data_IF_449384168442
#
_entry.id   IF_449384168442
#
_cell.length_a   1.000
_cell.length_b   1.000
_cell.length_c   1.000
_cell.angle_alpha   90.00
_cell.angle_beta   90.00
_cell.angle_gamma   90.00
#
_symmetry.space_group_name_H-M   'P 1'
#
loop_
_entity.id
_entity.type
_entity.pdbx_description
1 polymer ?
#
# COMPACT_ATOMS: atom_id res chain seq x y z
N UNK A 1 -31.48 -49.75 -28.75
CA UNK A 1 -31.96 -48.88 -27.71
C UNK A 1 -31.10 -47.46 -28.57
N UNK A 2 -31.65 -46.26 -29.21
CA UNK A 2 -31.46 -45.43 -29.46
C UNK A 2 -30.82 -44.32 -28.65
N UNK A 3 -29.93 -43.97 -27.99
CA UNK A 3 -29.86 -42.53 -27.20
C UNK A 3 -29.43 -41.37 -27.77
N UNK A 4 -30.71 -40.40 -27.60
CA UNK A 4 -30.34 -39.21 -28.54
C UNK A 4 -30.01 -38.55 -27.43
N UNK A 5 -28.76 -37.82 -28.31
CA UNK A 5 -27.79 -36.61 -27.47
C UNK A 5 -28.63 -35.60 -27.85
N UNK A 6 -29.21 -34.92 -26.64
CA UNK A 6 -29.94 -33.69 -26.36
C UNK A 6 -28.61 -32.57 -26.54
N UNK A 7 -28.72 -31.83 -27.63
CA UNK A 7 -27.51 -30.83 -27.32
C UNK A 7 -28.14 -29.55 -26.96
N UNK A 8 -27.79 -29.27 -25.97
CA UNK A 8 -28.22 -28.00 -25.41
C UNK A 8 -27.26 -26.82 -26.08
N UNK A 9 -27.78 -26.07 -26.65
CA UNK A 9 -27.55 -25.28 -27.19
C UNK A 9 -27.70 -23.57 -26.22
N UNK A 10 -26.84 -23.43 -25.34
CA UNK A 10 -27.19 -22.29 -24.41
C UNK A 10 -26.71 -20.91 -25.31
N UNK A 11 -28.14 -20.38 -25.46
CA UNK A 11 -28.12 -19.20 -25.99
C UNK A 11 -27.25 -18.26 -25.14
N UNK A 12 -26.07 -17.54 -25.16
CA UNK A 12 -25.36 -16.20 -24.22
C UNK A 12 -26.53 -15.09 -24.99
N UNK A 13 -27.93 -14.49 -24.38
CA UNK A 13 -27.84 -13.32 -24.11
C UNK A 13 -27.14 -12.15 -23.67
N UNK A 14 -27.27 -11.31 -24.40
CA UNK A 14 -26.44 -10.21 -23.50
C UNK A 14 -25.49 -9.86 -23.35
N UNK A 15 -24.16 -9.73 -24.51
CA UNK A 15 -23.36 -8.17 -24.86
C UNK A 15 -23.69 -6.99 -25.59
N UNK A 16 -23.40 -6.19 -24.54
CA UNK A 16 -23.90 -4.56 -25.46
C UNK A 16 -23.26 -4.73 -26.70
N UNK A 17 -23.97 -4.78 -27.84
CA UNK A 17 -23.22 -4.44 -28.89
C UNK A 17 -22.21 -2.82 -28.96
N UNK A 18 -20.77 -3.33 -29.86
CA UNK A 18 -19.98 -2.44 -30.03
C UNK A 18 -20.51 -1.36 -30.91
N UNK A 19 -21.06 -0.06 -30.36
CA UNK A 19 -21.64 1.26 -31.35
C UNK A 19 -20.11 1.60 -31.00
N UNK A 20 -20.22 1.68 -32.35
CA UNK A 20 -18.96 2.56 -33.48
C UNK A 20 -19.36 4.60 -32.93
N UNK A 21 -18.67 4.60 -32.77
CA UNK A 21 -18.97 6.06 -33.07
C UNK A 21 -19.89 6.95 -32.00
N UNK A 22 -19.29 8.37 -31.01
CA UNK A 22 -20.04 8.96 -30.51
C UNK A 22 -18.80 9.88 -29.27
N UNK A 23 -18.31 10.85 -29.97
CA UNK A 23 -18.07 12.26 -29.59
C UNK A 23 -17.83 12.03 -27.69
N UNK A 24 -16.40 12.32 -27.17
CA UNK A 24 -16.48 12.83 -26.13
C UNK A 24 -17.16 13.73 -25.24
N UNK A 25 -17.80 13.75 -24.58
CA UNK A 25 -17.98 14.09 -23.99
C UNK A 25 -17.48 13.08 -21.95
N UNK A 26 -16.79 14.50 -21.60
CA UNK A 26 -16.21 14.24 -20.05
C UNK A 26 -16.34 13.47 -19.30
N UNK A 27 -15.73 12.06 -19.16
CA UNK A 27 -16.31 11.17 -18.32
C UNK A 27 -14.88 11.45 -17.04
N UNK A 28 -15.30 11.45 -15.93
CA UNK A 28 -14.10 11.53 -15.11
C UNK A 28 -13.34 9.79 -15.16
N UNK A 29 -12.28 10.04 -15.26
CA UNK A 29 -11.82 9.04 -15.05
C UNK A 29 -11.46 8.65 -13.45
N UNK A 30 -12.63 7.72 -13.14
CA UNK A 30 -12.00 6.68 -11.88
C UNK A 30 -10.93 6.21 -12.20
N UNK A 31 -10.20 6.10 -10.99
CA UNK A 31 -9.04 5.60 -10.83
C UNK A 31 -9.49 3.64 -11.21
N UNK A 32 -8.68 3.02 -11.93
CA UNK A 32 -8.99 1.51 -12.24
C UNK A 32 -8.56 0.39 -10.95
N UNK A 33 -7.95 0.99 -9.95
CA UNK A 33 -7.14 0.58 -8.94
C UNK A 33 -8.45 0.13 -7.55
N UNK A 34 -10.15 0.28 -8.02
CA UNK A 34 -10.70 0.17 -6.92
C UNK A 34 -12.10 -0.68 -7.37
N UNK A 35 -11.27 -1.68 -8.42
CA UNK A 35 -12.47 -2.45 -8.84
C UNK A 35 -12.70 -3.95 -8.23
N UNK A 36 -13.64 -4.00 -6.78
CA UNK A 36 -13.59 -5.13 -6.57
C UNK A 36 -14.06 -6.23 -7.32
N UNK A 37 -14.72 -5.87 -8.44
CA UNK A 37 -15.14 -6.87 -9.39
C UNK A 37 -14.24 -7.94 -9.61
N UNK A 38 -12.86 -7.28 -9.58
CA UNK A 38 -11.39 -8.14 -10.25
C UNK A 38 -11.62 -9.33 -9.83
N UNK A 39 -11.05 -8.64 -8.33
CA UNK A 39 -10.66 -10.09 -7.68
C UNK A 39 -11.75 -11.25 -7.57
N UNK A 40 -12.88 -10.70 -7.19
CA UNK A 40 -14.16 -11.68 -7.25
C UNK A 40 -14.12 -12.71 -8.97
N UNK A 41 -13.64 -11.79 -9.92
CA UNK A 41 -13.84 -12.34 -11.00
C UNK A 41 -12.42 -13.26 -11.37
N UNK A 42 -11.37 -13.08 -10.71
CA UNK A 42 -10.15 -13.71 -10.59
C UNK A 42 -10.77 -15.01 -9.99
N UNK A 43 -10.99 -14.97 -8.86
CA UNK A 43 -11.70 -15.60 -7.87
C UNK A 43 -13.08 -16.91 -8.57
N UNK A 44 -13.56 -16.48 -9.32
CA UNK A 44 -14.53 -17.03 -9.65
C UNK A 44 -14.21 -17.86 -11.11
N UNK A 45 -13.42 -17.30 -11.85
CA UNK A 45 -12.60 -18.21 -12.62
C UNK A 45 -11.62 -18.79 -12.35
N UNK A 46 -10.66 -19.02 -11.40
CA UNK A 46 -10.22 -20.80 -10.60
C UNK A 46 -10.63 -21.27 -9.85
N UNK A 47 -12.26 -20.93 -9.46
CA UNK A 47 -13.70 -21.65 -9.11
C UNK A 47 -13.90 -22.95 -10.08
N UNK A 48 -14.36 -22.01 -10.71
CA UNK A 48 -14.97 -22.69 -12.11
C UNK A 48 -14.05 -23.79 -13.33
N UNK A 49 -12.39 -23.12 -12.90
CA UNK A 49 -11.39 -24.32 -13.50
C UNK A 49 -11.11 -25.02 -12.71
N UNK A 50 -11.65 -25.12 -11.14
CA UNK A 50 -11.16 -26.51 -10.41
C UNK A 50 -12.55 -26.99 -10.70
N UNK A 51 -13.72 -26.71 -10.41
CA UNK A 51 -15.10 -27.40 -10.52
C UNK A 51 -14.85 -28.48 -12.07
N UNK A 52 -14.12 -28.14 -13.25
CA UNK A 52 -14.00 -28.32 -14.26
C UNK A 52 -13.25 -30.00 -14.08
N UNK A 53 -11.84 -29.38 -13.05
CA UNK A 53 -11.04 -30.69 -12.87
C UNK A 53 -11.55 -31.77 -11.86
N UNK A 54 -12.95 -31.24 -11.04
CA UNK A 54 -12.69 -32.02 -9.73
C UNK A 54 -13.97 -32.78 -10.71
N UNK A 55 -15.00 -33.01 -12.11
CA UNK A 55 -15.69 -33.01 -12.77
C UNK A 55 -15.10 -34.48 -13.46
N UNK A 56 -14.08 -34.41 -13.76
CA UNK A 56 -13.41 -35.47 -14.55
C UNK A 56 -13.11 -36.85 -13.46
N UNK A 57 -13.92 -38.06 -14.36
CA UNK A 57 -13.74 -39.55 -13.53
C UNK A 57 -12.01 -39.31 -14.14
N UNK A 58 -11.47 -40.16 -13.26
CA UNK A 58 -10.27 -40.34 -13.52
C UNK A 58 -10.37 -41.99 -13.47
N UNK A 59 -9.90 -42.37 -14.58
CA UNK A 59 -10.06 -43.47 -15.36
C UNK A 59 -8.31 -44.18 -14.99
N UNK A 60 -8.04 -45.02 -13.35
CA UNK A 60 -7.37 -46.07 -13.01
C UNK A 60 -6.29 -46.61 -13.80
N UNK A 61 -5.61 -45.67 -14.27
CA UNK A 61 -4.20 -46.81 -15.13
C UNK A 61 -2.91 -45.97 -14.15
N UNK A 62 -2.46 -46.86 -13.28
CA UNK A 62 -1.62 -47.62 -12.65
C UNK A 62 -0.12 -47.29 -13.77
N UNK A 63 0.36 -46.30 -13.28
CA UNK A 63 2.30 -45.71 -13.92
C UNK A 63 3.05 -46.31 -12.74
N UNK A 64 3.54 -47.00 -12.79
CA UNK A 64 4.90 -47.11 -12.27
C UNK A 64 6.33 -46.58 -12.49
N UNK A 65 6.47 -45.14 -11.34
CA UNK A 65 8.02 -44.41 -12.17
C UNK A 65 8.99 -44.41 -11.26
N UNK A 66 10.11 -45.02 -11.33
CA UNK A 66 11.41 -45.25 -10.48
C UNK A 66 11.93 -43.93 -10.49
N UNK A 67 12.43 -42.98 -9.08
CA UNK A 67 12.92 -42.21 -8.86
C UNK A 67 14.45 -42.20 -9.46
N UNK A 68 14.63 -41.20 -10.17
CA UNK A 68 16.20 -40.60 -10.85
C UNK A 68 16.67 -40.03 -9.65
N UNK A 69 18.15 -40.03 -9.69
CA UNK A 69 19.58 -40.22 -8.40
C UNK A 69 19.51 -38.58 -8.55
N UNK A 70 20.21 -38.12 -7.18
CA UNK A 70 20.66 -36.77 -6.79
C UNK A 70 22.03 -36.95 -7.52
N UNK A 71 21.88 -35.31 -8.12
CA UNK A 71 23.35 -35.19 -8.46
C UNK A 71 23.84 -34.09 -7.38
N UNK A 72 24.62 -34.12 -6.58
CA UNK A 72 25.41 -32.90 -6.13
C UNK A 72 25.71 -31.74 -6.76
N UNK A 73 26.03 -30.56 -6.52
CA UNK A 73 26.22 -29.08 -6.87
C UNK A 73 27.39 -28.87 -5.93
N UNK A 74 28.18 -28.47 -6.54
CA UNK A 74 29.31 -27.59 -4.62
C UNK A 74 28.80 -26.46 -4.71
N UNK A 75 29.30 -25.96 -3.36
CA UNK A 75 29.07 -24.45 -2.62
C UNK A 75 30.35 -23.44 -3.23
N UNK A 76 30.72 -22.64 -3.89
CA UNK A 76 31.25 -21.68 -3.51
C UNK A 76 31.30 -20.84 -1.85
N UNK A 77 32.71 -21.54 -1.56
CA UNK A 77 32.73 -20.43 -0.12
C UNK A 77 33.19 -19.15 -0.16
N UNK A 78 33.05 -18.43 0.38
CA UNK A 78 33.61 -16.90 0.16
C UNK A 78 33.44 -16.49 1.81
N UNK A 79 35.34 -16.19 1.85
CA UNK A 79 35.98 -16.07 3.06
C UNK A 79 36.11 -14.30 2.77
N UNK A 80 35.84 -13.70 4.07
CA UNK A 80 35.79 -12.14 4.39
C UNK A 80 36.60 -11.76 5.08
N UNK A 81 37.70 -10.81 4.67
CA UNK A 81 39.17 -10.66 5.25
C UNK A 81 38.16 -9.50 5.86
N UNK A 82 37.93 -9.34 7.27
CA UNK A 82 37.61 -7.55 7.62
C UNK A 82 38.93 -7.10 8.27
N UNK A 83 38.88 -6.27 7.02
CA UNK A 83 39.95 -5.53 7.54
C UNK A 83 39.65 -3.62 7.94
N UNK A 84 39.40 -3.61 9.29
CA UNK A 84 40.50 -2.18 10.22
C UNK A 84 39.99 -1.15 9.23
N UNK A 85 38.79 -0.32 10.52
CA UNK A 85 38.54 0.94 10.31
C UNK A 85 38.10 1.42 11.55
N UNK A 86 39.03 1.49 12.49
CA UNK A 86 39.16 2.62 13.76
C UNK A 86 39.07 3.92 13.32
N UNK A 87 37.53 4.05 13.93
CA UNK A 87 37.58 5.78 14.15
C UNK A 87 37.13 5.91 15.98
N UNK A 88 38.04 7.13 16.08
CA UNK A 88 38.38 7.37 17.04
C UNK A 88 37.56 8.19 17.82
N UNK A 89 36.95 7.58 19.40
CA UNK A 89 36.19 9.17 20.31
C UNK A 89 36.81 9.74 20.71
N UNK A 90 36.20 11.08 20.39
CA UNK A 90 36.70 12.46 21.67
C UNK A 90 35.61 13.52 21.24
N UNK A 91 34.58 13.94 22.30
CA UNK A 91 33.84 15.58 22.25
C UNK A 91 33.56 15.98 23.41
N UNK A 92 33.89 15.73 24.71
CA UNK A 92 33.76 17.10 25.58
C UNK A 92 33.58 18.36 25.11
N UNK A 93 32.46 18.94 25.05
CA UNK A 93 32.51 20.38 26.29
C UNK A 93 31.33 20.76 26.80
N UNK A 94 31.33 21.06 27.66
CA UNK A 94 30.23 21.89 28.77
C UNK A 94 30.47 23.37 28.57
N UNK A 95 29.28 23.44 28.68
CA UNK A 95 29.23 24.97 28.86
C UNK A 95 27.51 25.34 30.23
N UNK A 96 27.90 26.33 31.02
CA UNK A 96 26.86 26.06 32.36
C UNK A 96 26.36 28.18 32.34
N UNK A 97 25.27 27.72 32.61
CA UNK A 97 23.99 28.92 33.75
C UNK A 97 23.92 30.02 33.31
N UNK A 98 22.73 30.24 33.21
CA UNK A 98 21.94 31.19 34.05
C UNK A 98 21.60 33.17 32.92
N UNK A 99 20.86 33.93 33.93
CA UNK A 99 20.03 34.91 33.53
C UNK A 99 18.85 34.77 32.93
N UNK A 100 18.05 34.88 34.02
CA UNK A 100 17.28 36.08 34.68
C UNK A 100 16.19 37.23 33.89
N UNK A 101 15.47 37.11 35.35
CA UNK A 101 14.02 38.16 35.07
C UNK A 101 13.63 39.32 34.02
N UNK A 102 13.09 39.26 33.26
CA UNK A 102 11.90 40.54 32.80
C UNK A 102 10.76 40.18 33.15
N UNK A 103 10.12 41.18 33.75
CA UNK A 103 8.37 41.70 33.78
C UNK A 103 8.11 42.39 33.05
N UNK A 104 6.58 41.87 32.55
CA UNK A 104 6.56 43.21 31.64
C UNK A 104 5.17 43.95 32.10
N UNK A 105 4.94 45.32 31.83
CA UNK A 105 3.95 45.67 32.04
C UNK A 105 2.27 45.73 32.10
N UNK A 106 1.32 45.61 32.76
CA UNK A 106 0.16 45.76 32.13
C UNK A 106 -0.22 47.04 31.41
N UNK A 107 -0.76 47.34 30.39
CA UNK A 107 -1.32 47.73 29.51
C UNK A 107 -2.30 48.01 28.91
N UNK A 108 -3.09 49.32 29.17
CA UNK A 108 -4.59 49.29 29.65
C UNK A 108 -5.46 49.18 28.49
N UNK A 109 -6.69 48.63 28.84
CA UNK A 109 -7.76 47.77 27.97
C UNK A 109 -8.29 49.81 26.77
N UNK A 110 -8.38 49.77 26.01
CA UNK A 110 -8.97 50.73 24.99
C UNK A 110 -9.75 50.34 24.19
N UNK A 111 -11.53 50.51 24.21
CA UNK A 111 -12.88 50.16 23.97
C UNK A 111 -12.60 51.00 22.30
N UNK A 112 -12.79 50.56 21.07
CA UNK A 112 -13.07 50.93 20.17
C UNK A 112 -14.96 51.07 19.69
N UNK A 113 -15.00 52.27 18.84
CA UNK A 113 -16.28 52.68 19.24
C UNK A 113 -16.60 51.82 18.16
N UNK A 114 -18.17 51.59 17.94
CA UNK A 114 -19.09 50.71 17.25
C UNK A 114 -19.17 51.18 16.34
N UNK A 115 -18.47 50.95 14.81
CA UNK A 115 -18.69 51.00 12.99
C UNK A 115 -19.74 49.93 12.62
N UNK A 116 -21.02 50.42 12.28
CA UNK A 116 -22.01 49.96 12.01
C UNK A 116 -21.00 49.22 10.34
N UNK A 117 -21.00 48.41 10.26
CA UNK A 117 -20.51 47.49 8.61
C UNK A 117 -21.68 46.46 8.19
N UNK A 118 -22.08 47.20 6.81
CA UNK A 118 -23.17 46.26 6.55
C UNK A 118 -22.62 45.11 5.80
N UNK A 119 -22.84 44.10 6.84
CA UNK A 119 -22.42 42.57 6.48
C UNK A 119 -23.28 42.14 5.06
N UNK A 120 -22.85 42.68 4.01
CA UNK A 120 -23.06 41.88 2.68
C UNK A 120 -22.12 40.20 3.14
N UNK A 121 -23.03 39.18 3.20
CA UNK A 121 -22.95 37.81 3.09
C UNK A 121 -22.44 37.80 1.87
N UNK A 122 -21.30 37.22 1.54
CA UNK A 122 -20.53 36.66 0.73
C UNK A 122 -20.74 35.47 1.19
N UNK A 123 -21.65 34.24 0.73
CA UNK A 123 -21.72 33.26 1.20
C UNK A 123 -20.81 32.98 0.37
N UNK A 124 -19.43 32.55 1.08
CA UNK A 124 -18.42 31.75 0.12
C UNK A 124 -18.99 30.63 -0.11
N UNK A 125 -18.87 30.42 -1.43
CA UNK A 125 -18.92 29.04 -2.29
C UNK A 125 -18.15 27.99 -1.81
N UNK A 126 -17.78 27.88 -0.83
CA UNK A 126 -16.72 26.88 -0.43
C UNK A 126 -17.10 25.27 -0.87
N UNK A 127 -16.15 25.15 -1.94
CA UNK A 127 -16.04 23.56 -2.77
C UNK A 127 -15.70 22.80 -1.42
N UNK A 128 -17.24 22.09 -1.22
CA UNK A 128 -16.83 20.93 -0.25
C UNK A 128 -16.30 19.77 -0.68
N UNK A 129 -15.00 19.79 -1.21
CA UNK A 129 -14.53 18.88 -1.51
C UNK A 129 -14.03 17.98 0.03
N UNK A 130 -14.31 17.16 0.67
CA UNK A 130 -14.18 16.57 1.66
C UNK A 130 -14.11 14.79 1.59
N UNK A 131 -12.76 14.41 2.66
CA UNK A 131 -11.96 13.22 2.55
C UNK A 131 -12.93 13.00 4.55
N UNK A 132 -13.45 11.67 3.45
CA UNK A 132 -14.00 10.80 5.38
C UNK A 132 -12.65 9.59 5.56
N UNK A 133 -12.59 10.19 6.58
CA UNK A 133 -11.59 9.06 7.26
C UNK A 133 -12.35 8.16 8.44
N UNK A 134 -12.59 6.90 8.40
CA UNK A 134 -13.24 6.12 9.49
C UNK A 134 -12.27 4.99 10.01
N UNK A 135 -12.46 5.41 11.57
CA UNK A 135 -11.73 4.83 12.98
C UNK A 135 -11.95 3.64 13.24
N UNK A 136 -11.17 2.86 13.83
CA UNK A 136 -11.98 1.34 14.57
C UNK A 136 -12.24 1.66 15.57
N UNK A 137 -12.68 2.89 16.43
CA UNK A 137 -13.21 3.20 17.59
C UNK A 137 -15.20 3.34 16.80
N UNK A 138 -15.04 3.43 15.47
CA UNK A 138 -16.33 4.06 14.78
C UNK A 138 -16.54 5.17 14.75
N UNK A 139 -15.62 6.69 14.90
CA UNK A 139 -15.31 7.49 15.02
C UNK A 139 -15.34 7.87 13.16
N UNK A 140 -15.80 9.11 12.75
CA UNK A 140 -15.61 9.56 11.54
C UNK A 140 -15.73 10.73 11.60
N UNK A 141 -14.07 10.75 10.61
CA UNK A 141 -13.57 12.59 10.73
C UNK A 141 -13.67 13.00 9.14
N UNK A 142 -14.47 13.81 8.86
CA UNK A 142 -14.41 14.48 7.63
C UNK A 142 -13.46 15.89 7.51
N UNK A 143 -12.44 15.50 7.01
CA UNK A 143 -11.48 16.26 6.51
C UNK A 143 -11.54 17.44 5.51
N UNK A 144 -11.60 18.60 5.37
CA UNK A 144 -11.29 19.59 4.92
C UNK A 144 -9.57 19.27 4.10
N UNK A 145 -9.60 19.72 2.59
CA UNK A 145 -8.06 19.44 1.78
C UNK A 145 -6.93 20.55 2.37
N UNK A 146 -7.51 21.86 3.04
CA UNK A 146 -6.72 22.69 3.90
C UNK A 146 -6.65 22.59 5.22
N UNK A 147 -7.13 21.35 5.86
CA UNK A 147 -6.53 21.33 7.46
C UNK A 147 -5.39 20.11 6.84
N UNK A 148 -5.08 19.31 5.86
CA UNK A 148 -3.79 18.21 6.29
C UNK A 148 -2.54 18.66 6.32
N UNK A 149 -2.15 18.85 7.48
CA UNK A 149 -0.11 19.79 7.65
C UNK A 149 0.39 19.30 7.01
N UNK A 150 1.51 20.02 6.37
CA UNK A 150 2.63 19.47 5.98
C UNK A 150 3.53 18.92 7.27
N UNK A 151 3.57 17.34 6.90
CA UNK A 151 4.63 16.60 7.93
C UNK A 151 5.98 17.18 8.89
N UNK A 152 5.60 17.54 9.47
CA UNK A 152 7.02 17.66 10.47
C UNK A 152 8.07 16.85 10.25
N UNK A 153 9.43 17.01 10.20
CA UNK A 153 9.90 15.94 9.94
C UNK A 153 10.30 14.81 11.08
N UNK A 154 9.82 13.29 10.62
CA UNK A 154 9.92 12.50 11.66
C UNK A 154 10.97 11.49 10.79
N UNK A 155 11.00 10.61 11.41
CA UNK A 155 11.74 9.79 11.30
C UNK A 155 11.32 7.94 11.80
N UNK A 156 10.81 7.42 11.49
CA UNK A 156 10.57 5.52 11.75
C UNK A 156 11.69 4.78 11.62
N UNK A 157 12.77 5.30 11.17
CA UNK A 157 13.77 3.87 10.55
C UNK A 157 14.47 3.57 11.64
N UNK A 158 14.68 4.35 12.58
CA UNK A 158 15.30 3.87 13.55
C UNK A 158 14.47 3.37 15.13
N UNK A 159 12.81 3.73 14.74
CA UNK A 159 11.87 3.18 16.12
C UNK A 159 10.83 2.50 15.38
N UNK A 160 10.96 1.12 15.24
CA UNK A 160 10.12 0.54 14.52
C UNK A 160 8.89 0.07 15.23
N UNK A 161 9.07 0.46 16.73
CA UNK A 161 8.29 0.61 17.77
C UNK A 161 7.34 1.44 17.82
N UNK A 162 7.42 2.93 17.03
CA UNK A 162 6.69 3.75 17.42
C UNK A 162 6.28 3.61 16.00
N UNK A 163 6.01 3.19 14.24
CA UNK A 163 6.03 2.86 13.43
C UNK A 163 4.80 1.90 13.83
N UNK A 164 5.08 0.57 14.79
CA UNK A 164 4.00 -0.75 14.99
C UNK A 164 2.93 0.35 15.65
N UNK A 165 2.90 1.21 16.97
CA UNK A 165 2.06 1.80 17.24
C UNK A 165 1.32 3.06 16.87
N UNK A 166 1.82 3.73 16.13
CA UNK A 166 1.21 4.09 14.59
C UNK A 166 0.81 4.22 13.50
N UNK A 167 0.29 2.59 13.14
CA UNK A 167 0.24 2.08 11.92
C UNK A 167 -1.07 2.21 11.92
N UNK A 168 -1.84 1.52 12.66
CA UNK A 168 -2.84 0.84 12.43
C UNK A 168 -4.16 0.87 14.26
N UNK A 169 -5.02 2.04 13.92
CA UNK A 169 -6.34 1.94 14.93
C UNK A 169 -7.03 0.97 15.21
N UNK A 170 -6.91 0.10 14.67
CA UNK A 170 -7.99 -1.89 14.94
C UNK A 170 -6.58 -2.60 15.86
N UNK A 171 -5.44 -2.18 15.75
CA UNK A 171 -4.00 -2.89 16.21
C UNK A 171 -4.18 -2.62 17.87
N UNK A 172 -3.89 -3.84 18.93
CA UNK A 172 -3.79 -3.70 20.11
C UNK A 172 -2.37 -3.29 20.93
N UNK A 173 -1.54 -2.81 19.77
CA UNK A 173 -0.28 -2.08 19.71
C UNK A 173 -0.78 -0.55 19.62
N UNK A 174 -1.73 -0.25 19.03
CA UNK A 174 -2.14 1.50 18.84
C UNK A 174 -1.94 1.90 20.00
N UNK A 175 -0.99 2.94 20.01
CA UNK A 175 -0.64 3.75 21.30
C UNK A 175 0.15 5.45 20.64
N UNK A 176 -0.54 6.31 19.63
CA UNK A 176 0.27 7.00 19.15
C UNK A 176 1.25 7.94 19.95
N UNK A 177 1.93 8.42 19.83
CA UNK A 177 2.93 9.10 20.58
C UNK A 177 2.52 10.13 20.92
N UNK A 178 2.86 11.25 21.70
CA UNK A 178 2.33 12.45 21.80
C UNK A 178 2.80 13.42 20.84
N UNK A 179 4.08 13.20 20.14
CA UNK A 179 4.55 13.98 19.14
C UNK A 179 3.85 13.27 17.39
N UNK A 180 2.65 12.43 17.45
CA UNK A 180 2.41 11.97 16.12
C UNK A 180 2.49 12.88 14.89
N UNK A 181 2.79 12.54 14.17
CA UNK A 181 3.06 13.32 13.05
C UNK A 181 1.81 14.05 12.62
N UNK A 182 0.60 13.42 12.32
CA UNK A 182 -0.17 14.20 11.16
C UNK A 182 -1.45 13.72 12.93
N UNK A 183 -1.90 15.20 12.98
CA UNK A 183 -3.33 15.67 14.52
C UNK A 183 -4.19 16.36 13.22
N UNK A 184 -5.20 15.61 13.28
CA UNK A 184 -6.71 16.93 12.60
C UNK A 184 -7.40 16.29 13.86
N UNK A 185 -7.80 17.95 14.07
CA UNK A 185 -8.73 17.97 15.17
C UNK A 185 -9.18 17.43 16.33
N UNK A 186 -7.06 17.18 16.86
CA UNK A 186 -7.14 16.55 18.20
C UNK A 186 -6.92 14.77 17.77
N UNK A 187 -7.24 14.50 16.34
CA UNK A 187 -7.19 13.30 16.36
C UNK A 187 -5.90 12.80 15.47
N UNK A 188 -5.06 11.51 16.16
CA UNK A 188 -3.66 10.94 15.84
C UNK A 188 -4.58 10.62 13.90
N UNK A 189 -3.75 10.28 13.05
CA UNK A 189 -4.35 9.81 11.69
C UNK A 189 -3.39 8.79 11.47
N UNK A 190 -3.61 7.55 11.74
CA UNK A 190 -3.24 6.00 11.45
C UNK A 190 -2.33 6.46 10.22
N UNK A 191 -1.24 5.74 10.15
CA UNK A 191 -0.08 5.79 9.04
C UNK A 191 -1.17 5.27 7.79
N UNK A 192 -1.39 3.49 7.99
CA UNK A 192 -2.21 3.03 6.96
C UNK A 192 -3.34 4.31 5.81
N UNK A 193 -3.77 5.58 6.49
CA UNK A 193 -4.63 6.21 5.98
C UNK A 193 -3.78 7.47 5.55
N UNK A 194 -2.63 7.79 5.51
CA UNK A 194 -1.78 8.62 4.92
C UNK A 194 -2.04 8.63 3.30
N UNK A 195 -2.08 7.14 2.50
CA UNK A 195 -2.21 7.45 1.15
C UNK A 195 -3.69 8.03 0.47
N UNK A 196 -4.37 7.93 1.41
CA UNK A 196 -5.93 8.54 0.82
C UNK A 196 -5.89 9.89 1.59
N UNK A 197 -5.18 10.45 2.38
CA UNK A 197 -5.22 11.47 3.15
C UNK A 197 -4.55 12.92 2.10
N UNK A 198 -3.54 11.93 1.86
CA UNK A 198 -2.68 12.90 0.56
C UNK A 198 -2.92 12.67 -0.60
N UNK A 199 -3.88 11.53 -1.61
CA UNK A 199 -4.42 11.67 -2.52
C UNK A 199 -5.29 12.60 -2.34
N UNK A 200 -6.06 13.12 -1.95
CA UNK A 200 -7.12 13.83 -1.76
C UNK A 200 -6.47 15.65 -1.48
N UNK A 201 -5.09 15.47 -0.81
CA UNK A 201 -4.32 16.95 -0.91
C UNK A 201 -4.14 17.16 -1.77
N UNK A 202 -4.37 17.59 -2.85
CA UNK A 202 -3.28 17.90 -4.18
C UNK A 202 -2.48 19.02 -4.29
N UNK A 203 -2.73 19.61 -3.03
CA UNK A 203 -1.62 21.06 -2.73
C UNK A 203 -0.42 20.20 -2.04
N UNK A 204 -0.73 19.20 -1.29
CA UNK A 204 0.75 18.57 -0.73
C UNK A 204 1.37 17.58 -1.62
N UNK A 205 1.25 17.32 -2.61
CA UNK A 205 1.62 16.28 -3.51
C UNK A 205 2.92 15.84 -3.43
N UNK A 206 3.55 17.36 -3.35
CA UNK A 206 4.83 17.35 -2.66
C UNK A 206 5.72 16.41 -1.99
N UNK A 207 4.88 16.41 -0.52
CA UNK A 207 4.70 15.92 0.83
C UNK A 207 4.98 14.36 0.57
N UNK A 208 3.64 13.83 0.01
CA UNK A 208 3.40 12.81 -0.55
C UNK A 208 4.18 11.99 -1.32
N UNK A 209 4.87 12.76 -2.34
CA UNK A 209 5.47 12.11 -3.10
C UNK A 209 6.60 11.57 -2.51
N UNK A 210 7.34 12.31 -1.48
CA UNK A 210 8.71 12.30 -0.55
C UNK A 210 8.05 11.37 0.31
N UNK A 211 7.02 10.81 0.63
CA UNK A 211 6.88 9.90 1.75
C UNK A 211 6.19 9.06 1.38
N UNK A 212 5.44 8.56 0.19
CA UNK A 212 5.47 7.60 -0.65
C UNK A 212 6.37 6.21 -0.79
N UNK A 213 8.02 6.69 -0.58
CA UNK A 213 8.78 5.67 -0.33
C UNK A 213 9.15 5.40 1.22
N UNK A 214 9.05 6.34 2.02
CA UNK A 214 9.17 5.35 3.17
C UNK A 214 7.77 4.74 3.42
N UNK A 215 6.78 5.34 3.50
CA UNK A 215 5.58 4.78 3.28
C UNK A 215 5.14 2.90 2.98
N UNK A 216 5.98 3.19 1.68
CA UNK A 216 6.02 1.71 0.99
C UNK A 216 6.69 1.09 1.76
N UNK A 217 7.69 1.34 2.29
CA UNK A 217 8.61 0.42 3.26
C UNK A 217 8.11 0.29 4.15
N UNK A 218 7.23 0.90 5.07
CA UNK A 218 6.23 0.84 6.28
C UNK A 218 5.22 -0.32 6.12
N UNK A 219 4.65 -0.26 4.87
CA UNK A 219 3.70 -1.55 4.93
C UNK A 219 4.37 -2.62 4.59
N UNK A 220 5.63 -2.64 4.08
CA UNK A 220 6.14 -4.24 3.99
C UNK A 220 6.51 -4.93 5.54
N UNK A 221 6.41 -3.75 6.84
CA UNK A 221 6.58 -4.43 8.38
C UNK A 221 5.10 -5.18 8.57
N UNK A 222 4.15 -4.23 8.59
CA UNK A 222 2.63 -4.89 8.71
C UNK A 222 2.50 -6.06 8.05
N UNK A 223 3.18 -6.78 7.10
CA UNK A 223 2.75 -7.91 6.82
C UNK A 223 3.27 -9.31 7.83
N UNK A 224 3.94 -9.06 8.77
CA UNK A 224 4.11 -9.98 9.94
C UNK A 224 3.07 -9.32 11.06
N UNK A 225 2.91 -10.54 11.39
CA UNK A 225 1.82 -10.87 13.01
C UNK A 225 2.43 -9.63 13.68
N UNK A 226 3.08 -10.06 14.30
CA UNK A 226 3.68 -9.48 15.62
C UNK A 226 5.27 -8.73 15.23
N UNK A 227 5.48 -7.95 15.91
CA UNK A 227 6.80 -6.99 16.28
C UNK A 227 8.33 -8.53 16.39
N UNK A 228 8.07 -9.71 17.24
CA UNK A 228 8.46 -10.18 17.71
C UNK A 228 8.96 -11.17 16.28
N UNK A 229 7.44 -11.74 16.06
CA UNK A 229 7.78 -12.63 14.14
C UNK A 229 8.57 -11.85 13.45
N UNK A 230 8.06 -10.52 12.97
CA UNK A 230 9.19 -9.56 12.46
C UNK A 230 10.43 -9.49 12.55
N UNK A 231 10.94 -9.61 13.89
CA UNK A 231 11.99 -9.55 14.08
C UNK A 231 12.89 -11.06 14.04
N UNK A 232 12.07 -12.11 14.34
CA UNK A 232 12.93 -13.51 14.03
C UNK A 232 13.15 -13.95 12.80
N UNK A 233 12.19 -12.82 11.75
CA UNK A 233 12.26 -13.13 10.25
C UNK A 233 13.54 -12.14 9.92
N UNK A 234 13.84 -11.22 10.81
CA UNK A 234 15.00 -9.85 10.12
C UNK A 234 15.98 -9.89 11.00
N UNK A 235 16.64 -10.91 12.24
CA UNK A 235 17.38 -11.08 12.85
C UNK A 235 18.92 -11.94 12.08
N UNK A 236 19.53 -11.85 12.41
CA UNK A 236 21.01 -12.89 12.15
C UNK A 236 21.07 -13.83 13.20
N UNK A 237 22.04 -14.80 12.96
CA UNK A 237 22.21 -15.85 13.60
C UNK A 237 22.52 -15.54 14.77
N UNK A 238 23.43 -14.18 14.86
CA UNK A 238 23.57 -13.77 16.77
C UNK A 238 22.24 -12.96 17.15
N UNK A 239 21.04 -13.02 16.73
CA UNK A 239 20.00 -12.73 17.03
C UNK A 239 20.09 -10.85 16.98
N UNK A 240 21.13 -10.12 16.17
CA UNK A 240 21.04 -9.07 16.19
C UNK A 240 20.40 -8.61 14.43
N UNK A 241 19.17 -7.73 14.72
CA UNK A 241 18.26 -7.16 13.82
C UNK A 241 18.89 -6.75 12.90
N UNK A 242 18.77 -6.94 11.14
CA UNK A 242 19.58 -6.59 10.34
C UNK A 242 19.00 -4.81 9.92
N UNK A 243 19.83 -4.23 9.42
CA UNK A 243 19.62 -2.95 9.17
C UNK A 243 18.23 -2.72 8.30
N UNK A 244 18.06 -0.90 8.32
CA UNK A 244 17.18 -0.85 8.03
C UNK A 244 16.79 -1.36 5.99
N UNK A 245 18.11 -0.99 5.41
CA UNK A 245 18.87 -1.20 4.21
C UNK A 245 18.27 -2.85 3.69
N UNK A 246 19.02 -3.47 4.72
CA UNK A 246 19.01 -5.30 4.30
C UNK A 246 17.72 -5.68 4.37
N UNK A 247 16.69 -5.42 5.31
CA UNK A 247 15.22 -5.22 5.52
C UNK A 247 14.57 -4.92 4.25
N UNK A 248 14.48 -3.57 3.66
CA UNK A 248 13.92 -3.54 2.76
C UNK A 248 14.25 -3.95 1.51
N UNK A 249 15.61 -4.58 1.06
CA UNK A 249 16.28 -5.44 0.21
C UNK A 249 15.71 -6.09 0.55
N UNK A 250 15.51 -7.23 1.46
CA UNK A 250 14.71 -8.57 1.38
C UNK A 250 13.41 -8.40 1.25
N UNK A 251 12.44 -7.36 1.68
CA UNK A 251 11.41 -7.52 1.38
C UNK A 251 10.81 -6.78 0.19
N UNK A 252 11.46 -6.53 -0.91
CA UNK A 252 11.36 -6.08 -2.23
C UNK A 252 11.86 -7.46 -3.30
N UNK A 253 12.93 -8.08 -2.82
CA UNK A 253 13.34 -9.28 -3.26
C UNK A 253 12.14 -10.35 -3.47
N UNK A 254 11.40 -10.48 -1.71
CA UNK A 254 10.18 -11.07 -1.73
C UNK A 254 9.20 -10.97 -2.88
N UNK A 255 8.71 -9.52 -2.14
CA UNK A 255 7.52 -9.25 -3.08
C UNK A 255 7.96 -9.18 -4.62
N UNK A 256 9.07 -9.60 -5.12
CA UNK A 256 9.53 -9.45 -6.66
C UNK A 256 9.20 -10.77 -7.13
N UNK A 257 9.70 -11.95 -5.75
CA UNK A 257 9.43 -13.41 -6.18
C UNK A 257 7.88 -13.56 -6.09
N UNK A 258 6.80 -12.92 -4.98
CA UNK A 258 5.16 -13.43 -5.06
C UNK A 258 5.01 -12.77 -6.66
N UNK A 259 4.94 -11.39 -7.26
CA UNK A 259 4.80 -11.13 -8.30
C UNK A 259 5.14 -11.96 -9.30
N UNK A 260 6.13 -12.58 -9.77
CA UNK A 260 6.95 -13.56 -10.38
C UNK A 260 5.94 -15.02 -10.47
N UNK A 261 5.73 -15.40 -9.45
CA UNK A 261 4.94 -16.39 -9.08
C UNK A 261 3.32 -16.51 -9.43
N UNK A 262 3.12 -15.68 -9.38
CA UNK A 262 1.85 -15.02 -9.59
C UNK A 262 1.04 -15.26 -10.87
N UNK A 263 2.39 -14.34 -11.49
CA UNK A 263 2.42 -14.29 -13.14
C UNK A 263 3.02 -15.46 -14.05
N UNK A 264 3.51 -16.11 -13.37
CA UNK A 264 3.65 -17.49 -13.46
C UNK A 264 2.74 -18.71 -13.79
N UNK A 265 1.86 -18.41 -12.67
CA UNK A 265 0.48 -19.24 -12.37
C UNK A 265 -0.16 -18.67 -13.35
N UNK A 266 -0.67 -17.09 -13.80
CA UNK A 266 -1.54 -16.80 -14.72
C UNK A 266 -0.91 -17.14 -15.91
N UNK A 267 0.56 -17.06 -16.11
CA UNK A 267 0.54 -17.60 -17.43
C UNK A 267 0.49 -19.05 -17.74
N UNK A 268 0.52 -20.26 -17.13
CA UNK A 268 -0.26 -21.33 -16.84
C UNK A 268 -1.78 -21.73 -17.48
N UNK A 269 -2.58 -20.79 -16.43
CA UNK A 269 -3.89 -20.96 -16.52
C UNK A 269 -4.45 -20.17 -17.92
N UNK A 270 -3.35 -19.37 -18.23
CA UNK A 270 -4.71 -18.69 -19.67
C UNK A 270 -3.60 -18.75 -20.70
N UNK A 271 -2.57 -19.54 -20.55
CA UNK A 271 -1.58 -19.86 -21.78
C UNK A 271 -1.92 -19.12 -23.04
N UNK A 272 -2.43 -19.00 -24.11
CA UNK A 272 -2.65 -18.23 -25.07
C UNK A 272 -3.50 -17.08 -25.05
N UNK A 273 -4.55 -16.98 -24.32
CA UNK A 273 -5.47 -15.88 -23.73
C UNK A 273 -4.35 -14.67 -22.84
N UNK A 274 -3.31 -15.26 -22.58
CA UNK A 274 -2.58 -14.35 -21.23
C UNK A 274 -2.44 -12.81 -22.04
N UNK A 275 -2.49 -12.50 -22.89
CA UNK A 275 -2.40 -11.61 -23.50
C UNK A 275 -3.21 -10.39 -23.80
N UNK A 276 -4.08 -11.79 -24.31
CA UNK A 276 -5.85 -10.63 -24.31
C UNK A 276 -6.51 -10.76 -23.07
N UNK A 277 -6.26 -11.17 -21.80
CA UNK A 277 -6.51 -11.23 -20.58
C UNK A 277 -5.77 -9.93 -19.84
N UNK A 278 -4.77 -10.01 -20.02
CA UNK A 278 -3.96 -8.91 -18.95
C UNK A 278 -2.94 -8.06 -20.45
N UNK A 279 -3.70 -6.77 -20.26
CA UNK A 279 -3.76 -5.70 -21.34
C UNK A 279 -4.36 -4.46 -21.15
N UNK A 280 -3.86 -3.59 -21.84
CA UNK A 280 -4.53 -2.34 -21.92
C UNK A 280 -4.65 -1.63 -23.18
N UNK A 281 -5.87 -0.74 -23.17
CA UNK A 281 -6.29 0.15 -25.06
C UNK A 281 -5.25 1.01 -24.94
N UNK A 282 -4.20 1.56 -25.93
CA UNK A 282 -3.56 2.26 -26.01
C UNK A 282 -4.04 2.71 -27.65
N UNK A 283 -4.30 3.58 -27.67
CA UNK A 283 -4.26 4.38 -28.93
C UNK A 283 -5.41 3.20 -30.11
N UNK A 284 -6.44 2.70 -29.44
CA UNK A 284 -7.47 1.89 -30.42
C UNK A 284 -6.33 0.44 -30.64
N UNK A 285 -5.34 0.23 -29.73
CA UNK A 285 -4.45 -1.22 -29.90
C UNK A 285 -4.47 -1.45 -28.65
N UNK A 286 -4.71 -2.68 -28.57
CA UNK A 286 -4.55 -3.97 -27.26
C UNK A 286 -2.93 -3.92 -26.95
N UNK A 287 -2.47 -3.93 -25.44
CA UNK A 287 -1.02 -3.53 -25.47
C UNK A 287 -1.09 -4.66 -24.45
N UNK A 288 -0.58 -6.21 -24.48
CA UNK A 288 -0.39 -6.76 -23.31
C UNK A 288 0.62 -6.34 -22.02
N UNK A 289 0.35 -6.43 -20.96
CA UNK A 289 1.28 -5.74 -20.14
C UNK A 289 2.78 -6.64 -20.08
N UNK A 290 3.56 -6.20 -20.05
CA UNK A 290 4.86 -6.98 -19.57
C UNK A 290 5.37 -6.97 -17.95
N UNK A 291 4.93 -5.92 -17.43
CA UNK A 291 5.41 -5.47 -16.17
C UNK A 291 4.45 -6.69 -14.98
N UNK A 292 5.33 -7.56 -14.47
CA UNK A 292 4.47 -8.45 -13.04
C UNK A 292 4.34 -7.87 -12.39
N UNK A 293 4.43 -6.71 -11.83
CA UNK A 293 3.90 -5.80 -10.56
C UNK A 293 2.36 -4.91 -11.09
N UNK A 294 2.47 -5.26 -12.92
CA UNK A 294 1.29 -4.32 -13.20
C UNK A 294 0.06 -5.38 -13.57
N UNK A 295 0.21 -6.78 -13.75
CA UNK A 295 -0.32 -7.68 -14.06
C UNK A 295 -1.28 -8.30 -13.06
N UNK A 296 0.09 -8.25 -11.20
CA UNK A 296 -0.43 -8.76 -10.27
C UNK A 296 -1.51 -7.63 -9.66
N UNK A 297 -1.43 -6.30 -9.90
CA UNK A 297 -2.39 -5.40 -9.37
C UNK A 297 -3.71 -5.30 -10.70
N UNK A 298 -3.71 -5.82 -11.80
CA UNK A 298 -5.31 -5.84 -12.23
C UNK A 298 -5.90 -6.68 -11.36
#
# INVERSE_FOLDING_TARGET
MVQEMVATTLCHTHLPERKASGIYAGVQQTDPFENPGFARHITSIVEEHLAVYQGSPVTDAVMELSPPSLSESPHPSMDLDATHFGLTAASTDTIPTDVDHSDSPILPLSEPPQAMSDASEQRPVMSYDKCMLSFADGIRLAICKNEVPPTQPFSYNTDLQRLIQSWDDCSADWAPPPDHPIVIHGHPIPIKHWGELYRFNKMANGEWKRLKSHWSNWQAYQASSTPEAFWDTFSDSDSRHLNFSTITKILKEKGQQEDNNIVTEAKQVFDKEFANQFGYEKEGRWVGMTRHSDIVKM
#
